data_IF_715206378828
#
_entry.id   IF_715206378828
#
_cell.length_a   1.000
_cell.length_b   1.000
_cell.length_c   1.000
_cell.angle_alpha   90.00
_cell.angle_beta   90.00
_cell.angle_gamma   90.00
#
_symmetry.space_group_name_H-M   'P 1'
#
loop_
_entity.id
_entity.type
_entity.pdbx_description
1 polymer ?
#
# COMPACT_ATOMS: atom_id res chain seq x y z
N UNK A 1 9.64 8.07 36.25
CA UNK A 1 10.08 7.55 35.08
C UNK A 1 9.99 6.32 34.58
N UNK A 2 9.32 6.37 33.76
CA UNK A 2 8.68 4.65 32.37
C UNK A 2 7.68 5.19 31.56
N UNK A 3 7.90 6.59 30.80
CA UNK A 3 6.93 6.66 29.77
C UNK A 3 7.42 6.26 28.50
N UNK A 4 7.11 4.84 28.41
CA UNK A 4 7.56 3.78 27.54
C UNK A 4 6.60 2.80 27.31
N UNK A 5 5.72 3.21 27.05
CA UNK A 5 4.38 2.33 26.73
C UNK A 5 2.96 2.61 26.17
N UNK A 6 3.37 3.93 25.99
CA UNK A 6 1.88 3.99 24.62
C UNK A 6 2.47 3.22 23.35
N UNK A 7 2.15 1.98 23.52
CA UNK A 7 1.80 1.11 22.41
C UNK A 7 1.08 1.59 21.19
N UNK A 8 1.45 2.71 20.37
CA UNK A 8 0.31 2.78 19.71
C UNK A 8 -0.53 1.87 18.80
N UNK A 9 -1.62 2.08 19.72
CA UNK A 9 -2.78 1.89 19.30
C UNK A 9 -3.10 2.95 17.86
N UNK A 10 -2.61 2.90 16.99
CA UNK A 10 -3.22 3.79 15.78
C UNK A 10 -4.15 3.45 15.27
N UNK A 11 -5.72 4.06 15.62
CA UNK A 11 -6.86 3.37 15.53
C UNK A 11 -6.75 3.26 14.12
N UNK A 12 -6.92 1.81 13.53
CA UNK A 12 -6.91 1.79 11.98
C UNK A 12 -7.86 2.16 11.10
N UNK A 13 -8.58 2.84 11.60
CA UNK A 13 -9.91 4.01 11.71
C UNK A 13 -9.25 5.80 11.13
N UNK A 14 -8.51 6.01 11.92
CA UNK A 14 -7.59 7.33 11.46
C UNK A 14 -6.16 6.93 10.60
N UNK A 15 -6.21 6.05 9.90
CA UNK A 15 -5.42 5.82 8.32
C UNK A 15 -5.88 5.98 7.23
N UNK A 16 -7.27 4.73 7.76
CA UNK A 16 -7.95 5.17 6.34
C UNK A 16 -8.74 6.60 6.46
N UNK A 17 -8.97 7.14 6.88
CA UNK A 17 -9.90 8.59 6.86
C UNK A 17 -8.49 9.52 6.39
N UNK A 18 -7.45 9.34 7.01
CA UNK A 18 -6.14 10.29 6.25
C UNK A 18 -5.81 9.56 5.20
N UNK A 19 -5.72 8.56 4.80
CA UNK A 19 -5.75 7.74 3.50
C UNK A 19 -6.80 8.57 2.24
N UNK A 20 -7.62 9.02 2.66
CA UNK A 20 -8.66 9.77 2.10
C UNK A 20 -8.89 11.05 1.86
N UNK A 21 -8.16 11.48 2.50
CA UNK A 21 -7.42 12.99 2.53
C UNK A 21 -6.51 12.91 1.37
N UNK A 22 -5.63 12.31 1.61
CA UNK A 22 -4.26 12.66 0.76
C UNK A 22 -4.38 11.99 -0.85
N UNK A 23 -5.57 11.12 -1.09
CA UNK A 23 -6.01 10.74 -2.01
C UNK A 23 -7.43 10.25 -2.23
N UNK A 24 -8.59 11.50 -2.88
CA UNK A 24 -9.76 11.35 -2.58
C UNK A 24 -10.28 10.99 -4.19
N UNK A 25 -9.03 10.36 -5.19
CA UNK A 25 -9.81 10.09 -6.11
C UNK A 25 -9.43 8.36 -5.65
N UNK A 26 -8.71 7.96 -4.59
CA UNK A 26 -8.57 6.44 -4.61
C UNK A 26 -9.77 5.72 -4.91
N UNK A 27 -9.73 4.61 -5.69
CA UNK A 27 -10.54 3.25 -6.25
C UNK A 27 -10.13 2.59 -5.02
N UNK A 28 -11.44 1.91 -4.53
CA UNK A 28 -11.24 0.68 -3.72
C UNK A 28 -12.13 -0.47 -4.29
N UNK A 29 -11.59 -1.53 -3.55
CA UNK A 29 -11.98 -3.03 -4.39
C UNK A 29 -11.16 -4.04 -3.46
N UNK A 30 -11.76 -5.48 -3.88
CA UNK A 30 -11.57 -6.49 -3.61
C UNK A 30 -10.86 -7.81 -4.63
N UNK A 31 -10.36 -8.73 -4.80
CA UNK A 31 -10.25 -9.66 -5.57
C UNK A 31 -9.52 -11.14 -4.06
N UNK A 32 -10.04 -12.17 -4.74
CA UNK A 32 -9.36 -13.56 -4.54
C UNK A 32 -7.77 -13.48 -5.00
N UNK A 33 -7.26 -13.73 -3.94
CA UNK A 33 -5.52 -14.43 -4.29
C UNK A 33 -5.71 -15.91 -3.57
N UNK A 34 -5.21 -16.92 -4.73
CA UNK A 34 -5.39 -17.80 -4.76
C UNK A 34 -4.30 -18.20 -2.56
N UNK A 35 -3.28 -17.77 -2.52
CA UNK A 35 -2.54 -17.65 -1.35
C UNK A 35 -2.97 -17.53 0.18
N UNK A 36 -3.69 -15.77 -0.88
CA UNK A 36 -4.01 -14.68 0.65
C UNK A 36 -5.55 -14.83 1.00
N UNK A 37 -5.79 -15.13 0.10
CA UNK A 37 -7.43 -15.29 0.39
C UNK A 37 -8.01 -13.82 -0.24
N UNK A 38 -9.52 -13.09 -0.09
CA UNK A 38 -9.59 -12.13 0.28
C UNK A 38 -8.55 -10.27 0.22
N UNK A 39 -8.23 -10.26 -0.60
CA UNK A 39 -7.16 -8.77 -1.23
C UNK A 39 -8.02 -7.72 -0.78
N UNK A 40 -8.04 -6.67 0.30
CA UNK A 40 -8.38 -5.78 -0.19
C UNK A 40 -7.53 -4.76 -0.44
N UNK A 41 -7.75 -4.05 -1.56
CA UNK A 41 -6.92 -2.60 -2.27
C UNK A 41 -7.62 -1.38 -2.27
N UNK A 42 -6.50 -0.42 -1.88
CA UNK A 42 -7.39 0.63 -2.06
C UNK A 42 -5.80 1.57 -3.38
N UNK A 43 -6.51 2.06 -3.89
CA UNK A 43 -5.82 2.42 -5.29
C UNK A 43 -5.76 3.77 -5.91
N UNK A 44 -5.21 4.77 -6.36
CA UNK A 44 -4.78 6.22 -6.67
C UNK A 44 -3.74 5.94 -8.02
N UNK A 45 -3.73 7.22 -8.30
CA UNK A 45 -2.52 8.03 -9.45
C UNK A 45 -2.01 9.23 -8.47
N UNK A 46 -0.87 8.98 -8.67
CA UNK A 46 -0.26 10.62 -8.14
C UNK A 46 1.38 10.48 -9.46
N UNK A 47 1.23 11.69 -10.21
CA UNK A 47 1.94 11.92 -10.74
C UNK A 47 2.47 10.86 -11.78
N UNK A 48 1.55 10.39 -12.11
CA UNK A 48 1.48 9.52 -13.48
C UNK A 48 1.88 8.04 -13.03
N UNK A 49 1.91 7.45 -11.44
CA UNK A 49 2.28 6.42 -11.11
C UNK A 49 0.54 5.88 -10.27
N UNK A 50 1.20 4.29 -10.40
CA UNK A 50 0.12 3.88 -9.55
C UNK A 50 0.58 3.76 -7.93
N UNK A 51 -0.64 4.73 -6.97
CA UNK A 51 -0.19 4.07 -5.96
C UNK A 51 -1.23 3.24 -5.48
N UNK A 52 -1.04 2.31 -4.58
CA UNK A 52 -1.81 1.46 -3.74
C UNK A 52 -1.46 0.67 -2.80
N UNK A 53 -2.19 0.32 -1.65
CA UNK A 53 -2.82 0.06 -0.37
C UNK A 53 -3.19 -1.92 -0.61
N UNK A 54 -2.67 -2.95 0.10
CA UNK A 54 -3.25 -3.97 0.12
C UNK A 54 -3.91 -3.92 2.03
N UNK A 55 -4.81 -5.24 1.62
CA UNK A 55 -4.83 -5.41 3.21
C UNK A 55 -5.42 -6.91 3.06
N UNK A 56 -4.94 -7.64 4.04
CA UNK A 56 -5.50 -9.11 3.87
C UNK A 56 -5.51 -9.94 5.05
N UNK A 57 -6.07 -10.86 5.38
CA UNK A 57 -6.32 -11.49 6.75
C UNK A 57 -4.81 -11.74 7.60
N UNK A 58 -3.48 -12.80 6.74
CA UNK A 58 -2.26 -12.97 6.97
C UNK A 58 -1.37 -11.53 7.17
N UNK A 59 -1.69 -10.96 6.71
CA UNK A 59 -0.79 -9.85 6.46
C UNK A 59 -0.11 -9.70 7.56
N UNK A 60 1.63 -9.48 7.83
CA UNK A 60 2.38 -9.06 8.45
C UNK A 60 2.21 -7.54 8.96
N UNK A 61 2.12 -7.86 10.40
CA UNK A 61 1.56 -6.80 11.04
C UNK A 61 2.92 -5.37 9.89
N UNK A 62 3.90 -5.40 10.26
CA UNK A 62 4.82 -4.50 9.40
C UNK A 62 4.35 -3.87 8.14
N UNK A 63 3.77 -4.94 7.66
CA UNK A 63 3.26 -4.56 5.72
C UNK A 63 1.99 -4.17 6.28
N UNK A 64 1.15 -3.27 7.04
CA UNK A 64 -0.29 -2.96 7.04
C UNK A 64 0.15 -1.43 6.85
N UNK A 65 1.18 -0.91 7.33
CA UNK A 65 0.66 0.81 6.69
C UNK A 65 1.86 0.41 5.05
N UNK A 66 1.66 -0.31 4.52
CA UNK A 66 3.01 -0.10 3.66
C UNK A 66 1.85 0.53 1.91
N UNK A 67 2.50 1.09 1.34
CA UNK A 67 2.01 1.72 0.45
C UNK A 67 3.35 1.52 -0.70
N UNK A 68 2.52 1.32 -1.77
CA UNK A 68 3.36 0.56 -2.61
C UNK A 68 2.87 1.46 -3.81
N UNK A 69 4.13 1.96 -4.53
CA UNK A 69 4.25 3.21 -6.14
C UNK A 69 4.70 2.37 -7.18
N UNK A 70 3.85 2.02 -7.78
CA UNK A 70 4.29 1.44 -9.13
C UNK A 70 3.84 1.93 -10.85
N UNK A 71 5.13 2.12 -11.32
CA UNK A 71 5.39 2.46 -12.72
C UNK A 71 4.57 1.24 -13.42
N UNK A 72 3.17 1.42 -14.48
CA UNK A 72 2.63 0.40 -15.05
C UNK A 72 3.46 1.03 -16.54
N UNK A 73 4.22 0.31 -17.29
CA UNK A 73 4.84 0.12 -18.56
C UNK A 73 4.35 -0.73 -19.68
N UNK A 74 4.93 -0.54 -20.76
CA UNK A 74 4.59 -2.23 -22.20
C UNK A 74 4.75 -2.76 -21.75
N UNK A 75 6.01 -3.35 -20.79
CA UNK A 75 6.60 -4.72 -20.87
C UNK A 75 5.96 -5.49 -19.44
N UNK A 76 4.91 -4.55 -18.70
CA UNK A 76 4.69 -4.91 -17.05
C UNK A 76 4.63 -3.60 -16.12
N UNK A 77 5.10 -4.06 -14.85
CA UNK A 77 5.00 -3.35 -14.20
C UNK A 77 6.34 -3.01 -13.28
N UNK A 78 6.80 -2.02 -12.54
CA UNK A 78 7.99 -1.69 -11.73
C UNK A 78 7.73 -1.52 -10.73
N UNK A 79 7.99 -2.32 -9.27
CA UNK A 79 7.96 -1.30 -8.29
C UNK A 79 8.90 -0.77 -7.51
N UNK A 80 8.28 0.65 -7.79
CA UNK A 80 9.77 1.75 -8.13
C UNK A 80 9.97 1.98 -6.40
N UNK A 81 9.20 2.00 -5.50
CA UNK A 81 9.52 2.39 -4.37
C UNK A 81 8.23 1.90 -3.30
N UNK A 82 8.84 1.60 -2.08
CA UNK A 82 7.60 1.42 -1.04
C UNK A 82 7.63 2.82 0.31
N UNK A 83 6.70 3.06 0.39
CA UNK A 83 6.37 4.08 1.55
C UNK A 83 5.66 3.39 2.84
N UNK A 84 5.75 3.79 3.82
CA UNK A 84 5.00 3.49 5.04
C UNK A 84 4.32 4.94 5.70
N UNK A 85 3.24 4.70 6.40
CA UNK A 85 2.47 6.20 6.98
C UNK A 85 3.34 6.05 8.30
N UNK A 86 4.13 7.44 8.82
CA UNK A 86 4.67 7.41 10.32
C UNK A 86 3.40 8.59 10.50
N UNK A 87 3.37 8.00 12.28
CA UNK A 87 2.46 9.52 13.09
C UNK A 87 3.97 10.60 12.94
N UNK A 88 4.26 11.82 12.41
CA UNK A 88 5.10 12.92 13.05
C UNK A 88 4.72 13.73 12.99
N UNK A 89 4.93 14.16 14.30
CA UNK A 89 4.25 15.42 14.95
C UNK A 89 3.11 15.72 15.06
N UNK A 90 1.94 14.54 15.46
CA UNK A 90 0.46 14.51 15.12
C UNK A 90 -0.11 14.65 13.99
N UNK A 91 0.95 14.53 13.32
CA UNK A 91 0.52 14.66 11.56
C UNK A 91 0.97 13.05 10.80
N UNK A 92 -0.43 12.56 10.17
CA UNK A 92 0.52 11.38 9.47
C UNK A 92 0.70 11.34 8.37
N UNK A 93 2.12 10.81 8.23
CA UNK A 93 3.21 11.67 6.70
C UNK A 93 3.79 10.07 6.44
N UNK A 94 3.85 10.05 4.90
CA UNK A 94 4.14 9.00 3.96
C UNK A 94 5.00 9.08 4.00
N UNK A 95 6.54 8.36 4.82
CA UNK A 95 7.68 8.11 4.75
C UNK A 95 8.13 7.22 3.76
N UNK A 96 9.11 7.48 2.79
CA UNK A 96 9.64 6.76 1.38
C UNK A 96 10.83 5.96 2.64
N UNK A 97 10.29 4.71 2.02
CA UNK A 97 11.51 3.25 2.30
C UNK A 97 12.19 3.58 1.13
N UNK A 98 13.68 4.04 1.58
CA UNK A 98 14.74 3.89 0.69
C UNK A 98 15.40 2.95 0.86
N UNK A 99 15.73 1.59 1.84
CA UNK A 99 16.48 0.32 1.66
C UNK A 99 16.12 -0.43 0.49
N UNK A 100 16.76 -0.66 -0.54
CA UNK A 100 16.94 -1.32 -1.36
C UNK A 100 16.85 -3.19 -1.29
N UNK A 101 17.41 -3.40 0.01
CA UNK A 101 17.13 -4.96 0.29
C UNK A 101 15.66 -4.69 0.76
N UNK A 102 15.31 -4.16 1.44
CA UNK A 102 13.80 -4.11 1.87
C UNK A 102 13.02 -3.99 0.71
N UNK A 103 12.70 -3.32 -0.39
CA UNK A 103 12.12 -2.94 -1.57
C UNK A 103 12.48 -4.56 -2.31
N UNK A 104 13.57 -4.71 -2.81
CA UNK A 104 13.60 -6.22 -3.22
C UNK A 104 12.34 -7.45 -2.38
N UNK A 105 13.08 -7.37 -0.86
CA UNK A 105 11.87 -8.25 -0.20
C UNK A 105 10.49 -7.98 -0.37
N UNK A 106 10.27 -7.26 -0.59
CA UNK A 106 8.80 -6.58 -0.39
C UNK A 106 8.34 -7.14 -1.88
N UNK A 107 9.00 -6.74 -2.69
CA UNK A 107 9.03 -6.73 -4.19
C UNK A 107 8.16 -8.75 -4.49
N UNK A 108 9.15 -9.29 -3.73
CA UNK A 108 9.27 -10.10 -4.06
C UNK A 108 7.61 -11.22 -3.29
N UNK A 109 7.73 -10.29 -1.97
CA UNK A 109 6.56 -10.70 -1.32
C UNK A 109 5.18 -10.41 -2.03
N UNK A 110 5.24 -9.34 -2.36
CA UNK A 110 3.78 -8.98 -2.76
C UNK A 110 3.57 -9.00 -4.97
N UNK A 111 4.85 -9.99 -5.66
CA UNK A 111 4.85 -9.97 -6.41
C UNK A 111 3.25 -10.24 -7.27
N UNK A 112 2.90 -11.52 -6.56
CA UNK A 112 1.80 -12.37 -6.92
C UNK A 112 0.61 -11.41 -6.74
N UNK A 113 0.15 -10.72 -5.77
CA UNK A 113 -0.41 -9.58 -5.23
C UNK A 113 -0.97 -8.34 -5.80
N UNK A 114 0.16 -8.24 -6.51
CA UNK A 114 0.53 -6.93 -7.63
C UNK A 114 0.10 -7.50 -8.86
N UNK A 115 0.89 -8.49 -9.72
CA UNK A 115 0.40 -9.00 -10.60
C UNK A 115 -1.14 -9.47 -10.94
N UNK A 116 -1.90 -10.11 -10.02
CA UNK A 116 -3.40 -9.45 -10.33
C UNK A 116 -4.11 -8.95 -9.79
N UNK A 117 -3.66 -7.89 -8.71
CA UNK A 117 -4.15 -6.45 -8.95
C UNK A 117 -4.23 -5.86 -10.15
N UNK A 118 -2.69 -6.05 -11.15
CA UNK A 118 -2.48 -5.05 -12.47
C UNK A 118 -3.58 -5.74 -13.39
N UNK A 119 -3.95 -6.90 -13.57
CA UNK A 119 -5.33 -8.01 -14.07
C UNK A 119 -6.42 -6.84 -14.16
N UNK A 120 -6.67 -6.51 -12.78
CA UNK A 120 -8.22 -5.84 -12.14
C UNK A 120 -7.96 -4.29 -12.99
N UNK A 121 -6.95 -4.07 -12.86
CA UNK A 121 -6.58 -2.65 -13.24
C UNK A 121 -6.66 -2.52 -14.54
N UNK A 122 -6.15 -2.92 -15.34
CA UNK A 122 -6.45 -3.04 -17.04
C UNK A 122 -7.75 -2.97 -17.67
N UNK A 123 -8.48 -4.02 -16.24
CA UNK A 123 -10.01 -3.68 -16.83
C UNK A 123 -10.32 -2.24 -16.30
N UNK A 124 -10.09 -1.62 -15.64
CA UNK A 124 -10.27 0.05 -15.54
C UNK A 124 -9.94 0.70 -16.87
N UNK A 125 -11.14 0.56 -17.64
CA UNK A 125 -10.86 1.05 -18.98
C UNK A 125 -10.97 2.46 -19.03
N UNK A 126 -10.01 2.99 -19.32
CA UNK A 126 -8.97 4.51 -19.48
C UNK A 126 -9.85 5.17 -18.80
N UNK A 127 -9.28 5.91 -17.49
CA UNK A 127 -9.46 7.38 -17.80
C UNK A 127 -8.82 8.27 -18.13
#
# INVERSE_FOLDING_TARGET
MNELQAASENPKWELEEELKKHWPSAVEGDFEHPEKGTIHYWAGEQRGRIVVRFTYPQQPVEDQNKVFFIDAGTEGWVLRHVSEFQNLDAELKLVKNQSFRILDELNQRYRGIIDEFMKIRDGWSHF
#
